data_IF_554273333930
#
_entry.id   IF_554273333930
#
_cell.length_a   1.000
_cell.length_b   1.000
_cell.length_c   1.000
_cell.angle_alpha   90.00
_cell.angle_beta   90.00
_cell.angle_gamma   90.00
#
_symmetry.space_group_name_H-M   'P 1'
#
loop_
_entity.id
_entity.type
_entity.pdbx_description
1 polymer ?
#
# COMPACT_ATOMS: atom_id res chain seq x y z
N UNK A 1 61.33 -21.43 7.39
CA UNK A 1 60.05 -21.29 6.93
C UNK A 1 58.83 -20.96 7.21
N UNK A 2 58.53 -19.75 6.81
CA UNK A 2 57.87 -19.07 7.55
C UNK A 2 56.04 -19.28 6.58
N UNK A 3 55.16 -19.83 7.00
CA UNK A 3 53.77 -19.84 6.33
C UNK A 3 52.93 -18.51 6.61
N UNK A 4 52.95 -17.76 4.90
CA UNK A 4 51.91 -16.93 5.34
C UNK A 4 50.37 -17.44 5.50
N UNK A 5 49.69 -16.54 6.49
CA UNK A 5 48.17 -16.74 6.80
C UNK A 5 47.41 -16.00 5.50
N UNK A 6 46.94 -16.80 4.79
CA UNK A 6 45.74 -16.24 3.45
C UNK A 6 44.65 -15.27 4.83
N UNK A 7 44.74 -13.71 4.30
CA UNK A 7 43.58 -13.26 4.65
C UNK A 7 41.88 -13.56 3.57
N UNK A 8 41.17 -13.99 3.62
CA UNK A 8 39.86 -14.24 3.30
C UNK A 8 39.11 -13.15 3.82
N UNK A 9 39.14 -12.12 2.86
CA UNK A 9 38.31 -11.02 2.60
C UNK A 9 37.17 -11.49 2.66
N UNK A 10 35.74 -11.46 3.47
CA UNK A 10 34.55 -11.31 3.22
C UNK A 10 34.04 -9.98 2.57
N UNK A 11 33.87 -10.17 1.32
CA UNK A 11 33.18 -8.90 0.83
C UNK A 11 31.31 -8.90 1.35
N UNK A 12 31.51 -8.31 2.61
CA UNK A 12 30.34 -7.86 2.94
C UNK A 12 29.03 -7.46 1.81
N UNK A 13 27.81 -7.91 1.93
CA UNK A 13 27.11 -7.57 0.65
C UNK A 13 26.61 -6.25 1.22
N UNK A 14 26.27 -5.51 -0.08
CA UNK A 14 26.37 -4.20 0.18
C UNK A 14 24.57 -4.22 0.34
N UNK A 15 24.59 -3.14 1.69
CA UNK A 15 22.74 -3.21 1.75
C UNK A 15 21.76 -2.71 0.37
N UNK A 16 20.78 -3.33 0.45
CA UNK A 16 20.25 -2.87 -0.83
C UNK A 16 19.39 -1.40 -0.58
N UNK A 17 18.87 -0.87 -1.58
CA UNK A 17 18.82 -0.07 -1.83
C UNK A 17 17.35 0.30 -0.48
N UNK A 18 17.83 1.99 0.59
CA UNK A 18 17.03 2.13 1.74
C UNK A 18 15.79 2.93 1.59
N UNK A 19 14.89 1.99 1.61
CA UNK A 19 13.71 3.01 1.37
C UNK A 19 13.34 4.31 1.40
N UNK A 20 12.58 4.75 0.06
CA UNK A 20 12.97 6.07 0.09
C UNK A 20 12.13 6.86 1.09
N UNK A 21 12.94 7.49 1.95
CA UNK A 21 12.41 8.08 3.24
C UNK A 21 12.12 9.62 2.74
N UNK A 22 11.05 10.40 2.95
CA UNK A 22 10.21 11.59 2.69
C UNK A 22 11.43 12.21 3.41
N UNK A 23 12.09 13.20 3.12
CA UNK A 23 12.86 14.24 4.02
C UNK A 23 11.88 15.61 3.19
N UNK A 24 11.33 15.72 4.15
CA UNK A 24 10.34 16.92 4.14
C UNK A 24 11.25 18.32 4.81
N UNK A 25 11.19 19.40 4.33
CA UNK A 25 12.07 20.44 4.82
C UNK A 25 10.46 20.84 5.75
N UNK A 26 10.81 21.97 7.20
CA UNK A 26 10.22 21.96 8.06
C UNK A 26 8.87 23.19 7.47
N UNK A 27 9.44 23.59 6.60
CA UNK A 27 7.95 24.52 5.75
C UNK A 27 7.56 24.01 4.88
N UNK A 28 7.65 22.72 4.39
CA UNK A 28 6.91 21.86 3.61
C UNK A 28 6.12 20.61 4.58
N UNK A 29 6.21 20.60 5.83
CA UNK A 29 5.76 20.12 6.70
C UNK A 29 4.65 20.68 7.15
N UNK A 30 5.19 22.20 7.28
CA UNK A 30 4.09 22.94 7.67
C UNK A 30 3.15 23.13 6.65
N UNK A 31 2.76 23.65 5.66
CA UNK A 31 2.48 23.88 4.81
C UNK A 31 1.49 22.46 4.40
N UNK A 32 2.05 20.87 3.96
CA UNK A 32 1.41 19.87 4.23
C UNK A 32 -0.10 19.76 5.53
N UNK A 33 0.26 20.41 7.27
CA UNK A 33 -0.35 20.15 7.87
C UNK A 33 -1.64 21.19 7.90
N UNK A 34 -1.27 22.37 6.80
CA UNK A 34 -2.53 22.85 7.15
C UNK A 34 -2.95 22.57 5.72
N UNK A 35 -2.95 21.56 4.58
CA UNK A 35 -3.55 21.20 3.85
C UNK A 35 -4.52 19.79 4.42
N UNK A 36 -3.79 19.35 5.37
CA UNK A 36 -4.32 17.83 5.88
C UNK A 36 -5.33 18.60 6.68
N UNK A 37 -5.24 19.58 7.46
CA UNK A 37 -6.34 20.13 8.05
C UNK A 37 -7.73 20.77 7.25
N UNK A 38 -7.36 21.21 6.52
CA UNK A 38 -8.26 21.95 5.33
C UNK A 38 -9.12 20.46 4.68
N UNK A 39 -8.35 19.30 4.39
CA UNK A 39 -8.85 18.20 3.62
C UNK A 39 -9.82 17.42 4.93
N UNK A 40 -9.52 17.39 6.18
CA UNK A 40 -10.31 16.79 7.18
C UNK A 40 -11.30 17.67 6.95
N UNK A 41 -11.18 19.02 6.99
CA UNK A 41 -12.51 19.78 7.42
C UNK A 41 -13.50 19.12 6.13
N UNK A 42 -13.00 20.10 4.90
CA UNK A 42 -13.96 19.06 3.62
C UNK A 42 -14.33 17.73 3.30
N UNK A 43 -13.44 17.27 4.70
CA UNK A 43 -14.14 15.70 4.37
C UNK A 43 -15.41 14.77 5.41
N UNK A 44 -14.89 15.78 6.26
CA UNK A 44 -15.88 15.62 7.49
C UNK A 44 -17.26 16.46 7.84
N UNK A 45 -17.08 17.39 6.70
CA UNK A 45 -18.50 18.63 6.96
C UNK A 45 -19.86 17.63 6.59
N UNK A 46 -20.67 17.63 7.36
CA UNK A 46 -22.11 16.56 6.47
C UNK A 46 -22.72 18.08 5.60
N UNK A 47 -22.50 19.30 6.06
CA UNK A 47 -23.35 19.59 4.78
C UNK A 47 -22.84 19.69 3.46
N UNK A 48 -21.77 18.85 2.81
CA UNK A 48 -21.38 18.06 1.88
C UNK A 48 -22.14 17.39 1.48
N UNK A 49 -22.69 16.37 2.11
CA UNK A 49 -23.64 15.57 1.91
C UNK A 49 -24.55 16.06 0.49
N UNK A 50 -25.03 16.79 0.58
CA UNK A 50 -25.72 17.41 -0.59
C UNK A 50 -25.32 18.17 -1.57
N UNK A 51 -24.07 18.43 -1.78
CA UNK A 51 -23.38 18.53 -2.80
C UNK A 51 -22.28 18.13 -2.84
N UNK A 52 -22.32 16.43 -2.90
CA UNK A 52 -21.33 15.69 -3.16
C UNK A 52 -20.24 15.98 -3.80
N UNK A 53 -20.48 16.30 -5.48
CA UNK A 53 -19.72 16.68 -6.53
C UNK A 53 -19.18 18.08 -6.20
N UNK A 54 -19.05 18.93 -5.85
CA UNK A 54 -18.71 20.42 -5.44
C UNK A 54 -17.61 19.61 -4.68
N UNK A 55 -17.94 19.09 -3.31
CA UNK A 55 -17.15 18.68 -2.78
C UNK A 55 -15.94 17.51 -2.76
N UNK A 56 -16.27 16.85 -3.64
CA UNK A 56 -15.52 16.42 -4.35
C UNK A 56 -14.53 16.66 -5.38
N UNK A 57 -14.67 18.39 -5.79
CA UNK A 57 -13.58 18.96 -6.75
C UNK A 57 -12.84 19.51 -5.79
N UNK A 58 -13.30 20.38 -4.94
CA UNK A 58 -12.80 20.66 -3.60
C UNK A 58 -11.98 19.79 -3.04
N UNK A 59 -12.28 18.66 -2.56
CA UNK A 59 -11.31 17.73 -2.05
C UNK A 59 -9.88 17.86 -3.35
N UNK A 60 -10.46 17.32 -4.39
CA UNK A 60 -9.24 16.81 -5.55
C UNK A 60 -8.50 18.04 -5.45
N UNK A 61 -8.82 19.45 -5.33
CA UNK A 61 -7.75 20.14 -5.39
C UNK A 61 -6.80 20.44 -4.29
N UNK A 62 -7.37 20.63 -2.97
CA UNK A 62 -6.17 20.25 -1.87
C UNK A 62 -5.28 18.78 -2.23
N UNK A 63 -6.04 18.19 -2.86
CA UNK A 63 -5.09 16.40 -2.72
C UNK A 63 -4.24 16.62 -4.41
N UNK A 64 -4.49 17.64 -5.05
CA UNK A 64 -3.02 18.04 -5.80
C UNK A 64 -2.15 18.58 -5.38
N UNK A 65 -2.60 19.38 -4.02
CA UNK A 65 -1.78 20.34 -3.57
C UNK A 65 -0.64 19.08 -2.76
N UNK A 66 -1.34 18.40 -2.36
CA UNK A 66 -1.05 17.43 -1.31
C UNK A 66 0.20 16.75 -1.72
N UNK A 67 -0.03 16.04 -3.03
CA UNK A 67 0.99 15.36 -3.97
C UNK A 67 1.56 16.10 -4.49
N UNK A 68 2.05 17.23 -4.98
CA UNK A 68 3.24 17.78 -4.96
C UNK A 68 3.81 18.17 -4.06
N UNK A 69 3.40 18.17 -2.76
CA UNK A 69 4.68 18.16 -1.78
C UNK A 69 5.05 16.85 -1.30
N UNK A 70 4.11 16.12 -1.70
CA UNK A 70 4.70 14.71 -1.37
C UNK A 70 5.22 13.87 -2.51
N UNK A 71 5.76 15.01 -3.61
CA UNK A 71 6.23 13.98 -4.76
C UNK A 71 7.81 12.89 -4.24
N UNK A 72 6.69 11.53 -5.02
CA UNK A 72 7.76 10.40 -4.47
C UNK A 72 8.02 10.14 -5.99
N UNK A 73 9.19 9.80 -6.45
CA UNK A 73 9.54 8.80 -7.56
C UNK A 73 9.13 8.04 -7.77
N UNK A 74 8.31 7.75 -8.48
CA UNK A 74 7.31 6.40 -8.83
C UNK A 74 8.47 5.22 -8.64
N UNK A 75 8.20 4.62 -7.85
CA UNK A 75 8.93 2.71 -7.70
C UNK A 75 8.15 1.98 -9.42
N UNK A 76 8.95 2.30 -10.53
CA UNK A 76 8.52 0.80 -11.25
C UNK A 76 9.02 -0.15 -11.05
N UNK A 77 8.25 -0.78 -10.38
CA UNK A 77 8.00 -2.30 -9.52
C UNK A 77 8.24 -3.19 -11.04
N UNK A 78 9.26 -3.63 -11.57
CA UNK A 78 9.17 -4.92 -12.47
C UNK A 78 8.58 -6.12 -11.68
N UNK A 79 7.69 -6.52 -11.77
CA UNK A 79 6.86 -7.28 -10.86
C UNK A 79 6.76 -8.81 -11.41
N UNK A 80 7.26 -8.86 -12.60
CA UNK A 80 7.81 -10.30 -13.46
C UNK A 80 9.26 -10.56 -12.95
N UNK A 81 9.73 -9.79 -12.66
CA UNK A 81 11.29 -10.13 -12.02
C UNK A 81 11.09 -11.36 -11.26
N UNK A 82 10.37 -10.34 -10.12
CA UNK A 82 10.01 -11.37 -9.13
C UNK A 82 8.80 -12.43 -8.65
N UNK A 83 8.67 -13.15 -9.78
CA UNK A 83 7.94 -14.23 -9.75
C UNK A 83 8.69 -15.47 -9.35
N UNK A 84 9.65 -15.58 -9.62
CA UNK A 84 10.56 -16.94 -9.40
C UNK A 84 10.55 -16.68 -7.61
N UNK A 85 10.94 -15.93 -7.30
CA UNK A 85 10.90 -15.48 -5.68
C UNK A 85 9.72 -15.60 -4.97
N UNK A 86 8.37 -14.81 -5.48
CA UNK A 86 7.33 -15.59 -4.79
C UNK A 86 6.79 -16.79 -5.06
N UNK A 87 7.20 -17.18 -6.38
CA UNK A 87 6.62 -18.78 -6.09
C UNK A 87 7.26 -19.42 -5.38
N UNK A 88 8.73 -19.59 -4.82
CA UNK A 88 9.47 -20.03 -4.18
C UNK A 88 9.11 -19.86 -3.05
N UNK A 89 9.23 -18.52 -2.17
CA UNK A 89 8.77 -18.08 -0.71
C UNK A 89 7.38 -18.83 -0.58
N UNK A 90 6.44 -19.00 -1.79
CA UNK A 90 5.24 -19.33 -1.54
C UNK A 90 5.20 -21.35 -0.88
N UNK A 91 5.82 -22.01 -2.35
CA UNK A 91 6.52 -23.45 -1.34
C UNK A 91 7.11 -23.91 -0.25
N UNK A 92 8.05 -22.88 -0.31
CA UNK A 92 9.23 -23.13 0.86
C UNK A 92 8.01 -22.88 2.30
N UNK A 93 6.83 -22.26 2.13
CA UNK A 93 5.59 -21.46 3.69
C UNK A 93 4.66 -22.70 3.34
N UNK A 94 4.65 -23.94 2.54
CA UNK A 94 4.18 -25.23 2.33
C UNK A 94 2.45 -24.65 1.45
N UNK A 95 2.77 -23.64 0.43
CA UNK A 95 1.46 -23.80 -0.44
C UNK A 95 1.77 -24.80 -1.44
N UNK A 96 0.45 -25.61 -2.39
CA UNK A 96 0.76 -26.04 -3.30
C UNK A 96 0.14 -25.75 -4.17
N UNK A 97 0.83 -25.50 -5.31
CA UNK A 97 0.61 -24.55 -6.66
C UNK A 97 1.63 -25.60 -7.88
N UNK A 98 1.12 -27.04 -7.62
CA UNK A 98 1.58 -27.41 -8.93
C UNK A 98 0.53 -27.60 -9.91
N UNK A 99 1.30 -27.60 -11.22
CA UNK A 99 1.01 -27.59 -12.68
C UNK A 99 -0.15 -26.22 -12.54
N UNK A 100 0.66 -24.92 -12.14
CA UNK A 100 0.14 -23.66 -12.44
C UNK A 100 1.63 -22.65 -12.48
N UNK A 101 1.58 -22.00 -13.31
CA UNK A 101 2.48 -20.75 -13.22
C UNK A 101 1.60 -19.61 -13.18
N UNK A 102 2.95 -18.40 -12.68
CA UNK A 102 2.15 -17.13 -12.99
C UNK A 102 2.91 -16.62 -14.05
N UNK A 103 2.14 -15.81 -15.13
CA UNK A 103 2.56 -15.48 -16.12
C UNK A 103 1.96 -14.22 -16.20
N UNK A 104 2.88 -13.55 -17.25
CA UNK A 104 2.23 -11.87 -17.90
C UNK A 104 1.34 -12.44 -18.90
N UNK A 105 0.11 -12.04 -18.98
CA UNK A 105 -0.82 -11.69 -20.17
C UNK A 105 -0.70 -10.52 -21.10
N UNK A 106 -0.45 -10.31 -21.82
CA UNK A 106 -0.42 -9.30 -22.44
C UNK A 106 -1.66 -8.24 -23.00
N UNK A 107 -2.06 -7.20 -22.18
CA UNK A 107 -3.08 -6.15 -22.01
C UNK A 107 -3.79 -6.43 -20.67
N UNK A 108 -3.33 -7.53 -19.94
CA UNK A 108 -4.06 -8.17 -18.47
C UNK A 108 -3.25 -7.89 -17.35
N UNK A 109 -1.76 -8.18 -17.69
CA UNK A 109 -0.70 -7.68 -16.13
C UNK A 109 -0.78 -9.34 -15.97
N UNK A 110 -0.09 -9.57 -14.91
CA UNK A 110 0.14 -10.44 -14.09
C UNK A 110 -1.02 -11.39 -14.33
N UNK A 111 -1.12 -12.97 -14.59
CA UNK A 111 -2.37 -14.21 -13.95
C UNK A 111 -1.61 -15.41 -14.07
N UNK A 112 -2.41 -16.13 -13.40
CA UNK A 112 -2.60 -17.85 -12.88
C UNK A 112 -2.93 -18.51 -14.72
N UNK A 113 -1.76 -19.28 -14.94
CA UNK A 113 -2.01 -20.03 -16.25
C UNK A 113 -2.04 -21.92 -15.97
N UNK A 114 -2.73 -22.35 -16.05
CA UNK A 114 -2.49 -24.15 -15.82
C UNK A 114 -1.65 -24.53 -16.90
N UNK A 115 -0.54 -25.09 -16.21
CA UNK A 115 0.41 -25.88 -17.39
C UNK A 115 0.00 -27.34 -17.47
N UNK A 116 -0.91 -28.21 -16.86
CA UNK A 116 -1.21 -28.83 -16.82
C UNK A 116 -3.10 -29.37 -16.85
N UNK A 117 -3.23 -30.44 -17.76
CA UNK A 117 -5.00 -30.35 -17.50
C UNK A 117 -5.65 -30.71 -16.35
N UNK A 118 -6.59 -30.38 -15.41
CA UNK A 118 -7.24 -29.95 -14.70
C UNK A 118 -8.67 -31.00 -14.54
N UNK A 119 -8.63 -32.50 -14.17
CA UNK A 119 -10.12 -32.83 -13.90
C UNK A 119 -11.29 -32.09 -13.11
N UNK A 120 -12.52 -32.68 -12.94
CA UNK A 120 -13.27 -31.87 -12.04
C UNK A 120 -13.32 -32.35 -10.75
N UNK A 121 -13.31 -31.47 -9.57
CA UNK A 121 -13.39 -31.84 -8.44
C UNK A 121 -11.72 -32.07 -8.01
N UNK A 122 -10.59 -31.69 -9.08
CA UNK A 122 -9.47 -31.69 -8.48
C UNK A 122 -8.90 -30.90 -8.01
N UNK A 123 -7.78 -30.43 -7.14
CA UNK A 123 -7.47 -29.47 -6.19
C UNK A 123 -5.96 -28.76 -7.01
N UNK A 124 -6.62 -27.85 -7.69
CA UNK A 124 -5.78 -26.72 -8.52
C UNK A 124 -4.68 -25.98 -7.58
N UNK A 125 -5.03 -25.67 -6.42
CA UNK A 125 -3.80 -25.07 -5.43
C UNK A 125 -4.35 -25.31 -4.01
N UNK A 126 -3.66 -25.37 -2.81
CA UNK A 126 -3.49 -24.65 -1.52
C UNK A 126 -2.74 -23.90 -0.79
N UNK A 127 -3.22 -23.07 -0.42
CA UNK A 127 -2.52 -21.64 0.25
C UNK A 127 -2.80 -21.76 1.73
N UNK A 128 -2.03 -21.84 2.21
CA UNK A 128 -1.84 -22.41 3.76
C UNK A 128 -2.22 -20.77 4.57
N UNK A 129 -3.40 -20.52 5.87
CA UNK A 129 -3.65 -19.55 6.55
C UNK A 129 -2.53 -18.36 6.67
N UNK A 130 -1.29 -18.91 6.94
CA UNK A 130 -0.48 -18.52 7.55
C UNK A 130 0.35 -17.06 6.21
N UNK A 131 -0.18 -18.26 5.43
CA UNK A 131 0.30 -16.94 3.94
C UNK A 131 -0.84 -15.89 3.46
N UNK A 132 -1.97 -16.17 3.94
CA UNK A 132 -2.68 -14.67 3.57
C UNK A 132 -2.78 -13.84 4.54
N UNK A 133 -1.84 -12.50 3.57
CA UNK A 133 -2.51 -11.19 4.80
C UNK A 133 -3.80 -11.05 5.13
N UNK A 134 -3.50 -11.05 6.56
CA UNK A 134 -4.31 -10.56 6.97
C UNK A 134 -4.85 -9.45 8.77
N UNK A 135 -5.10 -8.80 8.89
CA UNK A 135 -5.57 -8.28 10.07
C UNK A 135 -4.73 -9.16 11.50
N UNK A 136 -4.91 -10.42 11.44
CA UNK A 136 -5.10 -11.32 12.32
C UNK A 136 -3.30 -11.51 12.14
N UNK A 137 -2.35 -12.17 10.45
CA UNK A 137 -1.53 -12.45 10.56
C UNK A 137 -0.46 -10.89 11.06
N UNK A 138 -0.98 -10.15 10.46
CA UNK A 138 -0.30 -8.48 10.49
C UNK A 138 -0.50 -8.26 12.23
N UNK A 139 -1.44 -8.66 12.98
CA UNK A 139 -1.89 -7.91 14.51
C UNK A 139 -0.55 -7.38 15.51
N UNK A 140 0.69 -8.25 15.05
CA UNK A 140 1.74 -7.70 16.26
C UNK A 140 2.16 -6.16 15.48
N UNK A 141 2.71 -6.03 14.11
CA UNK A 141 2.67 -4.45 13.50
C UNK A 141 1.46 -3.29 14.22
N UNK A 142 -0.15 -3.84 14.23
CA UNK A 142 -1.02 -2.77 14.73
C UNK A 142 -0.66 -3.12 16.18
N UNK A 143 -0.26 -3.19 17.00
CA UNK A 143 -0.34 -3.08 18.31
C UNK A 143 0.33 -1.86 19.23
N UNK A 144 0.78 -0.67 18.27
CA UNK A 144 0.83 0.52 18.68
C UNK A 144 -0.42 0.88 18.41
N UNK A 145 -1.31 0.84 17.50
CA UNK A 145 -2.52 1.43 16.94
C UNK A 145 -3.42 0.75 17.58
N UNK A 146 -3.21 -0.57 18.48
CA UNK A 146 -4.39 -0.60 18.85
C UNK A 146 -5.53 -0.53 19.48
N UNK A 147 -5.25 0.92 20.31
CA UNK A 147 -6.43 1.88 20.84
C UNK A 147 -7.01 3.25 19.68
N UNK A 148 -6.43 2.75 18.46
CA UNK A 148 -7.01 4.03 17.16
C UNK A 148 -8.09 3.65 17.17
N UNK A 149 -9.11 4.25 17.12
CA UNK A 149 -10.88 4.11 16.81
C UNK A 149 -11.03 3.39 15.30
N UNK A 150 -10.07 4.09 14.69
CA UNK A 150 -10.52 3.45 12.80
C UNK A 150 -9.47 1.82 12.58
N UNK A 151 -8.41 2.26 13.39
CA UNK A 151 -7.74 0.84 13.39
C UNK A 151 -8.99 -0.59 14.28
N UNK A 152 -9.31 -0.05 15.26
CA UNK A 152 -10.32 -1.24 16.23
C UNK A 152 -11.69 -1.27 14.98
N UNK A 153 -12.07 -0.65 14.54
CA UNK A 153 -13.23 -0.07 14.09
C UNK A 153 -13.79 -0.67 12.49
N UNK A 154 -12.53 -0.53 12.01
CA UNK A 154 -12.60 -0.59 10.32
C UNK A 154 -11.18 -1.90 9.80
N UNK A 155 -11.68 -2.65 9.60
CA UNK A 155 -10.51 -3.90 9.25
C UNK A 155 -9.84 -3.44 8.24
N UNK A 156 -10.55 -2.85 7.04
CA UNK A 156 -9.73 -3.14 5.92
C UNK A 156 -8.64 -1.36 6.14
N UNK A 157 -8.60 -0.70 7.41
CA UNK A 157 -7.99 0.58 7.45
C UNK A 157 -7.33 -0.15 8.14
N UNK A 158 -7.13 -1.05 9.07
CA UNK A 158 -6.14 -1.84 9.79
C UNK A 158 -5.21 -2.31 8.50
N UNK A 159 -5.51 -3.17 7.89
CA UNK A 159 -5.18 -4.32 6.76
C UNK A 159 -4.18 -3.05 5.81
N UNK A 160 -4.62 -2.06 5.44
CA UNK A 160 -3.75 -0.77 4.59
C UNK A 160 -2.50 -0.33 5.96
N UNK A 161 -2.80 0.08 6.84
CA UNK A 161 -1.89 0.57 7.72
C UNK A 161 -0.69 -0.94 8.13
N UNK A 162 -1.27 -2.07 8.43
CA UNK A 162 -0.46 -2.97 8.37
C UNK A 162 0.23 -2.87 7.11
N UNK A 163 -0.06 -3.39 6.03
CA UNK A 163 0.63 -3.88 4.71
C UNK A 163 1.56 -2.46 4.35
N UNK A 164 1.21 -0.84 4.84
CA UNK A 164 1.91 -0.06 4.68
C UNK A 164 3.49 -0.57 5.69
N UNK A 165 3.27 -0.60 6.70
CA UNK A 165 4.03 -0.90 7.64
C UNK A 165 5.38 -1.97 7.09
N UNK A 166 4.69 -3.35 7.03
CA UNK A 166 5.42 -4.07 6.39
C UNK A 166 6.23 -4.14 5.27
N UNK A 167 5.51 -3.21 4.08
CA UNK A 167 5.77 -2.81 3.21
C UNK A 167 7.71 -2.07 3.36
N UNK A 168 7.69 -1.14 4.22
CA UNK A 168 8.95 -0.50 4.66
C UNK A 168 9.38 -0.84 5.49
N UNK A 169 9.37 -2.14 6.32
CA UNK A 169 10.11 -2.88 7.31
C UNK A 169 11.07 -3.51 6.89
N UNK A 170 12.22 -3.16 7.71
CA UNK A 170 13.44 -3.84 7.04
C UNK A 170 13.18 -5.29 7.60
N UNK A 171 13.79 -6.26 6.40
CA UNK A 171 13.37 -7.52 6.66
C UNK A 171 12.15 -8.32 7.07
N UNK A 172 10.80 -7.81 6.20
CA UNK A 172 10.18 -8.09 5.63
C UNK A 172 9.89 -9.47 5.85
N UNK A 173 9.25 -10.72 6.29
CA UNK A 173 8.64 -11.84 5.64
C UNK A 173 7.60 -11.87 4.79
N UNK A 174 6.81 -10.54 4.89
CA UNK A 174 6.29 -10.94 3.69
C UNK A 174 6.66 -9.90 1.74
N UNK A 175 7.74 -9.41 2.09
CA UNK A 175 8.47 -9.09 1.05
C UNK A 175 8.16 -9.42 -0.36
N UNK A 176 8.16 -10.69 -0.77
CA UNK A 176 8.08 -11.62 -1.91
C UNK A 176 6.46 -11.28 -2.38
N UNK A 177 5.72 -11.41 -1.28
CA UNK A 177 4.17 -10.72 -2.03
C UNK A 177 4.32 -9.49 -2.16
N UNK A 178 4.64 -8.31 -0.82
CA UNK A 178 4.53 -6.78 -1.12
C UNK A 178 5.22 -6.64 -2.30
N UNK A 179 6.53 -7.49 -3.23
CA UNK A 179 7.16 -6.65 -4.53
C UNK A 179 5.77 -6.98 -5.54
N UNK A 180 4.97 -8.47 -4.92
CA UNK A 180 4.31 -9.18 -6.02
C UNK A 180 2.70 -8.01 -6.66
N UNK A 181 2.74 -6.92 -5.79
CA UNK A 181 1.53 -6.09 -5.54
C UNK A 181 1.42 -5.51 -6.86
N UNK A 182 0.30 -4.96 -7.82
CA UNK A 182 0.09 -3.64 -8.42
C UNK A 182 0.86 -2.09 -7.85
N UNK A 183 1.66 -1.48 -8.77
CA UNK A 183 1.88 -0.52 -8.33
C UNK A 183 0.51 0.11 -8.70
N UNK A 184 -0.35 0.40 -9.54
CA UNK A 184 -1.45 1.38 -9.68
C UNK A 184 -2.75 -0.01 -10.02
N UNK A 185 -4.02 -0.01 -10.25
CA UNK A 185 -5.08 0.10 -9.69
C UNK A 185 -6.31 1.06 -10.72
N UNK A 186 -7.36 0.65 -11.19
CA UNK A 186 -8.53 0.62 -12.19
C UNK A 186 -9.64 0.93 -11.16
N UNK A 187 -9.35 1.18 -10.10
CA UNK A 187 -10.71 2.06 -9.29
C UNK A 187 -11.02 3.05 -9.39
N UNK A 188 -11.97 3.50 -8.75
CA UNK A 188 -12.26 5.02 -8.91
C UNK A 188 -11.37 5.83 -7.89
N UNK A 189 -10.49 5.67 -7.01
CA UNK A 189 -9.70 6.41 -6.46
C UNK A 189 -8.08 6.55 -7.39
N UNK A 190 -8.65 6.32 -8.56
CA UNK A 190 -7.25 6.31 -9.66
C UNK A 190 -7.50 6.91 -10.96
N UNK A 191 -9.17 7.11 -10.84
CA UNK A 191 -10.01 7.77 -11.97
C UNK A 191 -9.47 9.64 -11.87
N UNK A 192 -9.44 10.22 -12.91
CA UNK A 192 -9.78 11.87 -12.96
C UNK A 192 -10.62 12.18 -12.86
N UNK A 193 -10.94 13.49 -12.59
CA UNK A 193 -12.41 14.13 -12.38
C UNK A 193 -13.23 13.48 -14.16
N UNK A 194 -12.48 14.03 -14.85
CA UNK A 194 -13.26 13.63 -16.49
C UNK A 194 -13.36 12.36 -16.41
N UNK A 195 -12.89 11.37 -15.88
CA UNK A 195 -13.40 9.98 -15.79
C UNK A 195 -15.09 9.70 -14.98
N UNK A 196 -14.55 10.43 -13.87
CA UNK A 196 -15.29 10.42 -12.87
C UNK A 196 -16.56 11.40 -13.48
N UNK A 197 -16.62 11.74 -14.30
CA UNK A 197 -17.75 12.89 -14.67
C UNK A 197 -18.82 11.60 -15.74
N UNK A 198 -17.94 10.61 -16.64
CA UNK A 198 -18.24 9.48 -17.16
C UNK A 198 -19.70 8.92 -16.00
N UNK A 199 -19.57 8.64 -14.94
CA UNK A 199 -20.11 8.28 -14.32
C UNK A 199 -21.62 8.71 -13.54
N UNK A 200 -22.06 10.28 -14.22
CA UNK A 200 -22.90 10.43 -14.30
C UNK A 200 -23.81 9.66 -14.70
N UNK A 201 -25.50 10.24 -14.09
CA UNK A 201 -26.59 9.42 -14.28
C UNK A 201 -26.75 7.67 -13.71
N UNK A 202 -25.18 7.28 -13.38
CA UNK A 202 -25.14 5.80 -12.91
C UNK A 202 -25.20 6.22 -10.87
N UNK A 203 -25.57 5.19 -10.39
CA UNK A 203 -25.66 5.20 -9.13
C UNK A 203 -24.71 4.61 -8.40
N UNK A 204 -23.53 4.48 -9.20
CA UNK A 204 -22.07 3.90 -9.11
C UNK A 204 -21.45 5.66 -8.45
N UNK A 205 -21.95 6.59 -9.34
CA UNK A 205 -21.44 8.39 -8.91
C UNK A 205 -21.26 8.50 -7.61
N UNK A 206 -22.18 8.19 -6.53
CA UNK A 206 -22.39 8.63 -4.90
C UNK A 206 -21.72 7.34 -4.48
N UNK A 207 -21.71 6.71 -4.48
CA UNK A 207 -20.83 5.45 -3.79
C UNK A 207 -19.33 6.07 -4.15
N UNK A 208 -18.70 5.89 -5.25
CA UNK A 208 -17.51 6.43 -5.85
C UNK A 208 -17.15 8.12 -5.11
N UNK A 209 -18.06 9.08 -5.25
CA UNK A 209 -17.59 10.28 -4.60
C UNK A 209 -17.32 10.01 -2.83
N UNK A 210 -18.24 9.08 -2.37
CA UNK A 210 -18.08 8.97 -0.78
C UNK A 210 -16.99 7.88 -0.64
N UNK A 211 -16.60 7.42 -1.64
CA UNK A 211 -15.56 6.26 -1.04
C UNK A 211 -13.88 7.36 -1.34
N UNK A 212 -14.07 8.48 -2.22
CA UNK A 212 -12.98 9.21 -2.30
C UNK A 212 -12.88 10.40 -0.99
N UNK A 213 -13.91 10.63 -0.52
CA UNK A 213 -14.45 11.52 0.38
C UNK A 213 -13.53 11.01 1.82
N UNK A 214 -14.29 9.52 1.88
CA UNK A 214 -13.51 8.81 2.98
C UNK A 214 -12.20 8.72 2.80
N UNK A 215 -11.39 8.14 2.03
CA UNK A 215 -10.38 8.18 1.83
C UNK A 215 -9.27 9.10 2.23
N UNK A 216 -9.86 10.75 1.77
CA UNK A 216 -9.28 11.66 1.94
C UNK A 216 -9.04 12.26 3.63
N UNK A 217 -10.22 11.59 3.97
CA UNK A 217 -10.06 11.93 5.80
C UNK A 217 -9.40 10.83 6.32
N UNK A 218 -9.77 9.87 6.19
CA UNK A 218 -8.60 9.18 6.70
C UNK A 218 -6.81 9.20 6.51
N UNK A 219 -7.03 9.58 5.21
CA UNK A 219 -5.60 10.10 5.01
C UNK A 219 -5.14 10.90 6.06
N UNK A 220 -6.17 12.74 5.97
CA UNK A 220 -5.47 13.17 6.72
C UNK A 220 -5.54 13.44 8.92
N UNK A 221 -6.33 12.02 8.83
CA UNK A 221 -6.66 11.68 10.04
C UNK A 221 -5.38 11.25 10.46
N UNK A 222 -4.76 9.74 9.45
CA UNK A 222 -3.47 9.80 10.07
C UNK A 222 -2.43 10.23 9.69
N UNK A 223 -2.30 11.17 8.61
CA UNK A 223 -1.46 12.03 9.14
C UNK A 223 -0.93 12.63 10.05
N UNK A 224 -1.86 13.51 10.87
CA UNK A 224 -1.83 14.08 11.97
C UNK A 224 -1.61 12.77 13.00
N UNK A 225 -1.98 11.43 12.90
CA UNK A 225 -1.83 10.13 14.26
C UNK A 225 -0.03 10.52 14.23
N UNK A 226 0.54 9.94 12.79
CA UNK A 226 1.45 9.92 13.03
C UNK A 226 2.87 10.73 12.94
N UNK A 227 2.23 11.88 13.01
CA UNK A 227 2.92 13.19 13.13
C UNK A 227 3.19 13.34 14.70
N UNK A 228 2.11 13.11 15.32
CA UNK A 228 2.24 13.48 17.06
C UNK A 228 2.42 12.23 18.17
N UNK A 229 2.76 10.79 17.15
CA UNK A 229 2.91 9.73 18.14
C UNK A 229 4.33 9.41 18.08
N UNK A 230 5.00 8.88 19.22
CA UNK A 230 6.57 9.13 19.27
C UNK A 230 6.94 7.41 19.63
N UNK A 231 6.39 6.31 18.48
CA UNK A 231 6.88 4.66 18.72
C UNK A 231 7.82 4.78 17.25
N UNK A 232 8.42 3.41 17.24
CA UNK A 232 8.99 3.13 15.69
C UNK A 232 8.58 2.79 14.87
N UNK A 233 7.48 2.48 15.02
CA UNK A 233 6.35 2.35 13.44
C UNK A 233 5.99 3.60 13.20
N UNK A 234 5.05 4.51 13.90
CA UNK A 234 4.92 5.97 13.54
C UNK A 234 6.37 6.56 12.89
N UNK A 235 7.20 6.71 13.63
CA UNK A 235 8.34 6.92 13.02
C UNK A 235 9.19 6.46 11.43
N UNK A 236 8.44 5.38 11.11
CA UNK A 236 8.51 4.40 9.80
C UNK A 236 7.27 5.09 9.06
N UNK A 237 6.30 4.98 9.61
CA UNK A 237 5.06 5.85 8.63
C UNK A 237 5.22 7.17 8.50
N UNK A 238 5.62 8.30 9.59
CA UNK A 238 6.16 10.06 8.91
C UNK A 238 6.42 9.92 7.90
N UNK A 239 7.99 8.71 7.63
CA UNK A 239 8.67 8.82 6.27
C UNK A 239 7.70 8.79 5.44
N UNK A 240 7.12 7.49 4.91
CA UNK A 240 6.74 6.57 3.93
C UNK A 240 5.00 6.99 3.88
N UNK A 241 4.60 7.63 4.62
CA UNK A 241 2.83 7.64 4.24
C UNK A 241 2.42 8.68 3.78
N UNK A 242 2.13 8.63 2.68
CA UNK A 242 1.61 9.49 1.58
C UNK A 242 0.41 9.26 0.87
N UNK A 243 -0.39 10.27 0.60
CA UNK A 243 -1.90 9.59 0.37
C UNK A 243 -1.97 9.15 -0.85
N UNK A 244 -0.56 8.90 -1.99
CA UNK A 244 -0.71 7.72 -3.02
C UNK A 244 -0.19 6.46 -2.27
N UNK A 245 0.28 6.25 -1.37
CA UNK A 245 0.80 5.10 -0.77
C UNK A 245 -0.57 4.42 0.19
N UNK A 246 -1.25 5.32 0.33
CA UNK A 246 -2.18 4.84 1.47
C UNK A 246 -3.71 4.45 0.87
N UNK A 247 -3.93 4.95 -0.40
CA UNK A 247 -4.91 4.43 -0.89
C UNK A 247 -5.04 3.36 -2.37
#
# INVERSE_FOLDING_TARGET
MGRKKAHTSFKGKQPGPSPQQRHLSAAKRNELNVLCEKLFHLSSNPAYVTQSWNNYLDISEVLLKVKRLEEMKTETSQRSQGIGQFVNWLTENGARVDGLSVVEFSGYDLGLRAETDFTENELIMEIPRGLIFSTYTAASELLVLQNDPLVQHMPQVALAIALLIEKYKENSKWKPYLDMLPSSYNTVLYMKTNDMIELKGSPTLEAALKQCRNIARQYSYFNKVFQNTNNPVSAILRDVFTYERYW
#
